data_IF_484608789623
#
_entry.id   IF_484608789623
#
_cell.length_a   1.000
_cell.length_b   1.000
_cell.length_c   1.000
_cell.angle_alpha   90.00
_cell.angle_beta   90.00
_cell.angle_gamma   90.00
#
_symmetry.space_group_name_H-M   'P 1'
#
loop_
_entity.id
_entity.type
_entity.pdbx_description
1 polymer ?
#
# COMPACT_ATOMS: atom_id res chain seq x y z
N UNK A 1 -58.99 20.63 2.36
CA UNK A 1 -57.62 20.51 1.56
C UNK A 1 -56.66 19.92 2.85
N UNK A 2 -56.03 18.62 2.92
CA UNK A 2 -54.61 18.53 3.49
C UNK A 2 -53.68 18.02 2.71
N UNK A 3 -52.62 19.23 3.00
CA UNK A 3 -51.70 19.39 2.20
C UNK A 3 -50.75 18.15 1.54
N UNK A 4 -50.54 17.14 0.33
CA UNK A 4 -49.86 16.27 0.29
C UNK A 4 -48.58 16.54 -0.42
N UNK A 5 -47.80 17.46 0.12
CA UNK A 5 -46.57 18.14 -0.20
C UNK A 5 -45.17 17.35 0.90
N UNK A 6 -45.54 16.81 2.05
CA UNK A 6 -44.47 16.49 2.75
C UNK A 6 -44.07 15.14 2.43
N UNK A 7 -44.69 14.30 1.24
CA UNK A 7 -44.18 13.06 0.39
C UNK A 7 -42.60 13.27 -0.22
N UNK A 8 -42.75 14.41 -1.10
CA UNK A 8 -41.80 14.58 -2.04
C UNK A 8 -40.70 15.19 -1.80
N UNK A 9 -40.10 15.42 -0.84
CA UNK A 9 -38.61 16.16 0.13
C UNK A 9 -38.33 14.37 0.08
N UNK A 10 -39.10 13.99 0.95
CA UNK A 10 -38.43 12.97 2.10
C UNK A 10 -37.59 11.97 0.63
N UNK A 11 -38.23 11.64 -0.35
CA UNK A 11 -38.01 10.55 -1.45
C UNK A 11 -36.27 11.38 -1.83
N UNK A 12 -36.59 12.28 -2.41
CA UNK A 12 -34.86 12.67 -2.94
C UNK A 12 -34.07 12.65 -1.51
N UNK A 13 -33.97 12.71 -0.46
CA UNK A 13 -33.35 13.06 0.23
C UNK A 13 -32.58 11.37 0.44
N UNK A 14 -33.13 10.34 0.72
CA UNK A 14 -32.62 8.97 0.60
C UNK A 14 -31.73 8.75 -0.31
N UNK A 15 -32.01 9.02 -1.75
CA UNK A 15 -31.28 8.34 -3.12
C UNK A 15 -30.17 8.99 -3.12
N UNK A 16 -30.24 10.32 -2.80
CA UNK A 16 -28.40 10.81 -2.74
C UNK A 16 -27.68 10.01 -1.45
N UNK A 17 -27.99 9.75 -0.64
CA UNK A 17 -27.15 8.97 0.48
C UNK A 17 -26.96 7.86 -0.18
N UNK A 18 -28.00 6.86 -0.98
CA UNK A 18 -27.19 5.43 -1.60
C UNK A 18 -25.99 5.97 -2.34
N UNK A 19 -26.00 7.16 -3.15
CA UNK A 19 -25.13 7.22 -4.46
C UNK A 19 -23.76 7.11 -3.58
N UNK A 20 -23.53 8.01 -2.46
CA UNK A 20 -22.04 7.79 -1.88
C UNK A 20 -21.33 6.60 -1.46
N UNK A 21 -22.51 6.00 -0.61
CA UNK A 21 -22.10 5.14 -0.43
C UNK A 21 -22.00 3.69 -1.14
N UNK A 22 -22.18 3.77 -2.41
CA UNK A 22 -22.11 2.84 -3.08
C UNK A 22 -20.71 2.43 -4.25
N UNK A 23 -19.83 3.70 -3.60
CA UNK A 23 -18.37 3.49 -4.36
C UNK A 23 -17.63 3.12 -3.24
N UNK A 24 -18.13 1.54 -2.74
CA UNK A 24 -17.23 0.51 -1.94
C UNK A 24 -16.36 0.29 -2.84
N UNK A 25 -15.30 -0.30 -2.28
CA UNK A 25 -13.91 -0.88 -3.01
C UNK A 25 -14.48 -1.60 -3.86
N UNK A 26 -14.30 -1.40 -5.22
CA UNK A 26 -13.97 -2.37 -6.51
C UNK A 26 -12.88 -3.11 -6.09
N UNK A 27 -12.90 -4.35 -5.76
CA UNK A 27 -12.21 -4.85 -6.13
C UNK A 27 -11.27 -5.19 -7.19
N UNK A 28 -10.29 -4.08 -7.64
CA UNK A 28 -9.76 -3.76 -8.99
C UNK A 28 -9.01 -5.36 -9.25
N UNK A 29 -8.90 -5.51 -9.68
CA UNK A 29 -7.97 -6.83 -9.74
C UNK A 29 -6.46 -6.33 -9.74
N UNK A 30 -5.78 -6.78 -9.03
CA UNK A 30 -4.61 -6.50 -8.74
C UNK A 30 -3.79 -6.72 -10.04
N UNK A 31 -3.05 -5.79 -10.24
CA UNK A 31 -1.49 -6.26 -11.37
C UNK A 31 -0.47 -7.58 -11.03
N UNK A 32 -0.72 -7.90 -11.60
CA UNK A 32 0.30 -9.13 -11.73
C UNK A 32 1.89 -8.40 -11.05
N UNK A 33 2.57 -8.94 -10.12
CA UNK A 33 3.93 -8.47 -9.88
C UNK A 33 4.85 -9.05 -10.73
N UNK A 34 5.48 -8.52 -11.40
CA UNK A 34 7.24 -9.04 -11.86
C UNK A 34 8.11 -9.42 -10.88
N UNK A 35 9.06 -10.02 -11.52
CA UNK A 35 10.07 -10.75 -10.52
C UNK A 35 10.44 -9.42 -9.91
N UNK A 36 11.22 -8.47 -10.47
CA UNK A 36 11.82 -7.09 -10.01
C UNK A 36 10.88 -6.31 -8.97
N UNK A 37 9.62 -6.64 -9.66
CA UNK A 37 8.57 -6.29 -7.90
C UNK A 37 8.37 -6.92 -6.56
N UNK A 38 8.75 -8.24 -7.30
CA UNK A 38 8.89 -9.02 -5.82
C UNK A 38 10.31 -8.86 -5.02
N UNK A 39 11.23 -8.87 -5.61
CA UNK A 39 12.59 -8.28 -5.32
C UNK A 39 12.23 -7.41 -4.47
N UNK A 40 12.17 -6.08 -5.01
CA UNK A 40 11.37 -4.99 -4.38
C UNK A 40 11.01 -5.06 -3.20
N UNK A 41 9.63 -5.72 -3.23
CA UNK A 41 8.72 -6.01 -1.71
C UNK A 41 9.63 -6.78 -0.63
N UNK A 42 10.49 -7.61 -1.34
CA UNK A 42 11.26 -8.87 -0.50
C UNK A 42 12.43 -7.41 0.22
N UNK A 43 13.24 -6.90 0.08
CA UNK A 43 13.87 -6.12 0.00
C UNK A 43 13.55 -4.57 1.07
N UNK A 44 11.98 -4.34 0.40
CA UNK A 44 11.31 -3.36 1.47
C UNK A 44 10.96 -3.82 2.70
N UNK A 45 11.12 -5.38 2.71
CA UNK A 45 10.16 -5.67 4.12
C UNK A 45 11.27 -5.96 4.79
N UNK A 46 12.27 -6.58 4.84
CA UNK A 46 14.11 -6.72 5.38
C UNK A 46 14.24 -5.19 5.92
N UNK A 47 14.34 -4.05 4.90
CA UNK A 47 14.75 -2.61 5.11
C UNK A 47 13.56 -2.46 6.74
N UNK A 48 12.34 -2.58 6.13
CA UNK A 48 11.28 -2.07 7.56
C UNK A 48 11.68 -2.64 8.83
N UNK A 49 11.49 -4.30 8.52
CA UNK A 49 12.00 -4.38 10.30
C UNK A 49 13.52 -4.42 10.40
N UNK A 50 14.50 -4.13 9.84
CA UNK A 50 15.81 -3.73 10.44
C UNK A 50 15.75 -2.16 10.98
N UNK A 51 15.31 -1.28 9.89
CA UNK A 51 14.93 0.35 10.72
C UNK A 51 14.25 0.12 11.97
N UNK A 52 13.66 -0.87 12.15
CA UNK A 52 12.82 -0.81 13.83
C UNK A 52 11.77 -0.32 13.81
N UNK A 53 11.07 0.51 12.35
CA UNK A 53 9.70 0.09 12.33
C UNK A 53 8.93 -0.49 12.76
N UNK A 54 8.84 -0.93 14.00
CA UNK A 54 7.75 -1.34 15.21
C UNK A 54 6.77 -0.93 15.33
N UNK A 55 5.31 -1.51 15.07
CA UNK A 55 3.67 -0.74 15.63
C UNK A 55 4.13 -0.26 17.14
N UNK A 56 5.19 0.24 17.74
CA UNK A 56 4.88 0.95 18.92
C UNK A 56 5.80 2.07 18.95
N UNK A 57 5.20 3.02 19.67
CA UNK A 57 4.93 4.50 20.01
C UNK A 57 6.45 5.12 20.39
N UNK A 58 7.46 4.21 19.64
CA UNK A 58 9.02 4.89 20.14
C UNK A 58 9.85 5.54 19.24
N UNK A 59 9.41 7.06 19.54
CA UNK A 59 9.74 7.99 18.33
C UNK A 59 11.39 7.56 17.45
N UNK A 60 12.08 6.64 17.76
CA UNK A 60 13.34 7.11 17.32
C UNK A 60 13.66 5.74 16.59
N UNK A 61 13.25 5.80 15.31
CA UNK A 61 13.44 5.43 13.78
C UNK A 61 15.09 4.89 13.82
N UNK A 62 15.71 4.25 13.64
CA UNK A 62 17.21 4.29 14.03
C UNK A 62 17.61 3.64 12.67
N UNK A 63 18.28 5.19 11.80
CA UNK A 63 18.72 5.12 10.83
C UNK A 63 20.14 3.50 10.35
N UNK A 64 19.09 3.29 9.74
CA UNK A 64 19.99 1.83 9.66
C UNK A 64 21.40 2.85 8.57
N UNK A 65 22.52 2.21 9.35
CA UNK A 65 23.73 2.45 8.52
C UNK A 65 23.96 2.01 7.22
N UNK A 66 24.98 2.90 6.40
CA UNK A 66 24.68 2.72 4.69
C UNK A 66 25.33 0.93 4.35
N UNK A 67 26.30 0.51 5.38
CA UNK A 67 26.79 -1.15 4.74
C UNK A 67 25.74 -2.04 4.92
N UNK A 68 24.97 -1.19 6.22
CA UNK A 68 23.33 -2.36 5.98
C UNK A 68 22.57 -2.31 4.72
N UNK A 69 22.60 -1.52 4.12
CA UNK A 69 21.48 -0.94 3.20
C UNK A 69 22.20 -1.52 1.94
N UNK A 70 23.58 -1.47 1.74
CA UNK A 70 24.44 -2.06 0.35
C UNK A 70 24.31 -3.30 1.00
N UNK A 71 24.54 -4.09 2.07
CA UNK A 71 24.38 -5.64 2.19
C UNK A 71 22.94 -6.11 1.77
N UNK A 72 21.55 -5.32 1.82
CA UNK A 72 20.36 -5.56 1.73
C UNK A 72 19.74 -5.79 0.17
N UNK A 73 20.67 -4.79 -0.74
CA UNK A 73 21.17 -4.82 -1.94
C UNK A 73 21.33 -5.51 -2.75
N UNK A 74 22.15 -6.48 -2.12
CA UNK A 74 23.29 -7.75 -2.49
C UNK A 74 22.37 -8.80 -1.94
N UNK A 75 21.62 -9.03 -0.92
CA UNK A 75 20.44 -9.76 -0.30
C UNK A 75 19.63 -10.32 -1.77
N UNK A 76 19.07 -9.21 -2.09
CA UNK A 76 18.01 -9.39 -2.86
C UNK A 76 18.35 -9.46 -4.04
N UNK A 77 19.04 -9.24 -4.56
CA UNK A 77 19.93 -9.11 -5.93
C UNK A 77 19.20 -7.66 -6.82
N UNK A 78 19.51 -6.58 -6.37
CA UNK A 78 18.93 -5.16 -6.34
C UNK A 78 19.79 -4.41 -6.15
N UNK A 79 19.89 -3.36 -7.82
CA UNK A 79 21.12 -2.57 -7.85
C UNK A 79 20.37 -1.18 -7.17
N UNK A 80 20.82 -0.16 -7.02
CA UNK A 80 20.29 1.27 -6.57
C UNK A 80 19.84 1.71 -7.81
N UNK A 81 20.06 1.44 -8.98
CA UNK A 81 19.49 2.27 -10.17
C UNK A 81 18.41 1.30 -10.50
N UNK A 82 18.04 -0.25 -10.41
CA UNK A 82 16.89 -0.57 -10.61
C UNK A 82 16.38 -0.59 -9.44
N UNK A 83 16.36 -0.12 -8.20
CA UNK A 83 15.66 0.34 -7.09
C UNK A 83 14.87 1.94 -7.05
N UNK A 84 15.93 2.57 -7.71
CA UNK A 84 15.38 3.82 -7.98
C UNK A 84 14.08 3.52 -9.09
N UNK A 85 14.60 3.17 -10.62
CA UNK A 85 14.00 3.07 -11.90
C UNK A 85 12.24 2.71 -11.42
N UNK A 86 12.14 1.39 -10.41
CA UNK A 86 11.07 1.04 -9.82
C UNK A 86 9.91 1.89 -9.12
N UNK A 87 10.96 2.38 -8.21
CA UNK A 87 10.11 3.29 -7.57
C UNK A 87 9.71 4.90 -8.09
N UNK A 88 10.50 5.02 -9.51
CA UNK A 88 9.90 5.66 -10.33
C UNK A 88 8.51 5.08 -11.17
N UNK A 89 8.84 4.20 -11.17
CA UNK A 89 7.60 3.53 -12.28
C UNK A 89 6.70 3.61 -10.81
N UNK A 90 6.58 3.44 -10.05
CA UNK A 90 5.76 2.97 -8.44
C UNK A 90 4.54 4.40 -8.54
N UNK A 91 5.73 5.67 -8.27
CA UNK A 91 4.94 7.22 -8.21
C UNK A 91 3.92 7.32 -9.88
N UNK A 92 4.25 6.74 -10.97
CA UNK A 92 2.82 6.80 -12.06
C UNK A 92 1.96 5.87 -11.87
N UNK A 93 2.56 4.25 -11.32
CA UNK A 93 1.55 4.07 -11.35
C UNK A 93 0.86 3.39 -9.75
N UNK A 94 -0.37 4.13 -9.15
CA UNK A 94 -0.75 3.97 -7.77
C UNK A 94 -1.06 2.47 -7.85
N UNK A 95 -1.76 1.98 -8.73
CA UNK A 95 -2.20 0.52 -8.28
C UNK A 95 -1.30 -0.38 -8.14
N UNK A 96 -0.11 -0.54 -8.90
CA UNK A 96 0.78 -1.66 -9.01
C UNK A 96 1.99 -0.80 -7.47
N UNK A 97 1.65 0.21 -7.54
CA UNK A 97 2.13 0.45 -6.02
C UNK A 97 1.66 0.04 -4.85
N UNK A 98 0.65 0.11 -4.64
CA UNK A 98 -0.94 -0.87 -3.68
C UNK A 98 -0.24 -2.09 -3.59
N UNK A 99 -0.56 -3.26 -4.96
CA UNK A 99 -0.12 -4.27 -4.71
C UNK A 99 1.39 -4.37 -4.31
N UNK A 100 2.16 -3.82 -4.32
CA UNK A 100 3.70 -3.82 -4.23
C UNK A 100 4.11 -3.81 -2.76
N UNK A 101 2.89 -3.27 -2.24
CA UNK A 101 2.84 -2.96 -0.38
C UNK A 101 1.87 -4.35 -0.08
N UNK A 102 1.31 -4.71 -0.71
CA UNK A 102 0.64 -6.07 -0.20
C UNK A 102 1.24 -7.16 -0.01
N UNK A 103 2.23 -7.11 -1.32
CA UNK A 103 3.45 -8.50 -1.46
C UNK A 103 4.54 -7.98 0.22
N UNK A 104 4.37 -6.92 0.33
CA UNK A 104 5.97 -6.31 1.34
C UNK A 104 5.11 -6.73 2.78
N UNK A 105 3.69 -6.60 2.98
CA UNK A 105 2.88 -6.73 4.28
C UNK A 105 2.84 -8.48 4.32
N UNK A 106 3.02 -9.33 2.89
CA UNK A 106 2.88 -10.75 3.30
C UNK A 106 4.13 -11.47 3.64
N UNK A 107 4.97 -10.76 3.31
CA UNK A 107 6.35 -10.86 3.74
C UNK A 107 6.56 -10.43 5.27
N UNK A 108 6.49 -9.54 5.59
CA UNK A 108 6.52 -9.22 6.91
C UNK A 108 5.60 -9.89 8.47
N UNK A 109 4.66 -10.90 7.53
CA UNK A 109 3.78 -11.76 8.09
C UNK A 109 4.33 -12.78 8.24
N UNK A 110 5.15 -13.47 7.24
CA UNK A 110 5.88 -14.49 7.44
C UNK A 110 7.07 -14.69 8.15
N UNK A 111 8.02 -13.40 8.09
CA UNK A 111 8.80 -13.65 9.38
C UNK A 111 8.52 -13.58 10.46
N UNK A 112 7.11 -12.95 10.99
CA UNK A 112 6.88 -13.45 12.25
C UNK A 112 6.89 -14.65 12.47
N UNK A 113 6.59 -15.40 11.93
CA UNK A 113 6.21 -16.76 12.09
C UNK A 113 8.06 -17.71 12.57
#
# INVERSE_FOLDING_TARGET
MRSRKAGMYALCGAVLLFIFFGQGCTRSEQPVLSEADRKFAAFYADYLVLSGVTVSESENVSLIGGKHIDSLFEIHALTLEGFNERTDVYKENPKLWRAVLLQVRNNLQQDDR
#
